data_IF_425654075634
#
_entry.id   IF_425654075634
#
_cell.length_a   1.000
_cell.length_b   1.000
_cell.length_c   1.000
_cell.angle_alpha   90.00
_cell.angle_beta   90.00
_cell.angle_gamma   90.00
#
_symmetry.space_group_name_H-M   'P 1'
#
loop_
_entity.id
_entity.type
_entity.pdbx_description
1 polymer ?
#
# COMPACT_ATOMS: atom_id res chain seq x y z
N UNK A 1 -62.30 5.19 -47.63
CA UNK A 1 -61.23 4.47 -48.42
C UNK A 1 -60.60 3.69 -47.36
N UNK A 2 -61.15 2.13 -47.52
CA UNK A 2 -60.27 1.33 -47.84
C UNK A 2 -58.92 1.15 -47.19
N UNK A 3 -58.64 -0.53 -46.56
CA UNK A 3 -58.86 -1.19 -46.09
C UNK A 3 -58.28 -2.32 -44.94
N UNK A 4 -58.97 -2.87 -44.33
CA UNK A 4 -58.59 -3.72 -43.02
C UNK A 4 -57.57 -4.99 -43.11
N UNK A 5 -57.60 -5.89 -42.73
CA UNK A 5 -58.14 -5.95 -41.30
C UNK A 5 -56.33 -7.09 -40.73
N UNK A 6 -56.47 -7.37 -39.08
CA UNK A 6 -56.84 -8.74 -38.86
C UNK A 6 -56.75 -8.66 -36.91
N UNK A 7 -57.46 -9.04 -36.15
CA UNK A 7 -58.51 -10.74 -35.74
C UNK A 7 -57.45 -10.86 -34.35
N UNK A 8 -57.82 -11.65 -33.63
CA UNK A 8 -59.03 -11.79 -32.50
C UNK A 8 -58.71 -11.90 -30.75
N UNK A 9 -59.59 -11.59 -30.09
CA UNK A 9 -60.41 -12.70 -29.15
C UNK A 9 -60.54 -13.63 -29.34
N UNK A 10 -60.14 -14.87 -28.32
CA UNK A 10 -61.30 -15.24 -27.10
C UNK A 10 -60.65 -15.89 -25.98
N UNK A 11 -60.67 -15.88 -25.04
CA UNK A 11 -61.80 -16.59 -23.80
C UNK A 11 -61.50 -17.93 -23.41
N UNK A 12 -61.49 -18.07 -22.09
CA UNK A 12 -61.29 -19.48 -21.20
C UNK A 12 -62.33 -20.32 -22.01
N UNK A 13 -61.98 -21.55 -21.45
CA UNK A 13 -63.08 -22.61 -20.59
C UNK A 13 -62.23 -24.24 -20.43
N UNK A 14 -61.82 -24.72 -18.87
CA UNK A 14 -62.32 -25.41 -18.52
C UNK A 14 -62.63 -26.92 -18.66
N UNK A 15 -61.47 -27.99 -17.98
CA UNK A 15 -62.18 -29.13 -17.31
C UNK A 15 -61.32 -30.50 -18.32
N UNK A 16 -60.75 -31.19 -18.14
CA UNK A 16 -60.40 -32.52 -18.27
C UNK A 16 -59.31 -33.63 -17.43
N UNK A 17 -59.76 -34.90 -16.49
CA UNK A 17 -59.10 -35.34 -16.06
C UNK A 17 -57.83 -36.60 -16.19
N UNK A 18 -56.58 -36.75 -15.72
CA UNK A 18 -56.22 -37.97 -15.36
C UNK A 18 -55.51 -38.82 -16.52
N UNK A 19 -54.46 -39.10 -15.75
CA UNK A 19 -53.78 -40.40 -15.81
C UNK A 19 -52.24 -40.68 -15.08
N UNK A 20 -52.13 -41.65 -14.31
CA UNK A 20 -50.57 -42.67 -14.21
C UNK A 20 -49.62 -41.89 -13.73
N UNK A 21 -49.02 -42.25 -13.03
CA UNK A 21 -47.68 -41.89 -11.99
C UNK A 21 -46.75 -43.84 -12.80
N UNK A 22 -45.51 -43.23 -13.93
CA UNK A 22 -45.03 -44.22 -14.19
C UNK A 22 -43.49 -43.55 -13.47
N UNK A 23 -42.81 -44.29 -12.20
CA UNK A 23 -41.30 -43.99 -11.68
C UNK A 23 -40.59 -44.58 -12.15
N UNK A 24 -39.31 -44.21 -12.61
CA UNK A 24 -38.06 -44.67 -13.78
C UNK A 24 -37.05 -44.13 -12.07
N UNK A 25 -36.07 -44.98 -12.31
CA UNK A 25 -35.09 -45.71 -11.23
C UNK A 25 -34.36 -43.89 -11.87
N UNK A 26 -33.80 -43.93 -9.99
CA UNK A 26 -32.41 -42.36 -10.27
C UNK A 26 -31.01 -43.07 -10.48
N UNK A 27 -30.70 -43.11 -11.59
CA UNK A 27 -29.25 -43.12 -12.36
C UNK A 27 -28.22 -41.91 -11.44
N UNK A 28 -27.09 -42.27 -10.98
CA UNK A 28 -26.82 -41.08 -9.78
C UNK A 28 -26.53 -39.82 -10.59
N UNK A 29 -26.34 -38.75 -9.76
CA UNK A 29 -25.82 -37.55 -9.95
C UNK A 29 -24.66 -37.29 -9.84
N UNK A 30 -23.70 -36.97 -10.56
CA UNK A 30 -22.56 -36.53 -10.46
C UNK A 30 -22.38 -35.37 -8.91
N UNK A 31 -21.78 -35.44 -8.06
CA UNK A 31 -21.78 -34.54 -7.29
C UNK A 31 -21.08 -33.17 -7.83
N UNK A 32 -21.89 -32.17 -7.84
CA UNK A 32 -21.68 -30.26 -8.24
C UNK A 32 -20.05 -30.45 -7.15
N UNK A 33 -18.85 -29.45 -8.28
CA UNK A 33 -17.87 -29.16 -7.13
C UNK A 33 -18.83 -28.33 -5.96
N UNK A 34 -17.83 -28.72 -4.86
CA UNK A 34 -18.26 -27.92 -3.47
C UNK A 34 -17.23 -26.79 -3.33
N UNK A 35 -18.15 -25.58 -3.15
CA UNK A 35 -17.32 -24.13 -3.26
C UNK A 35 -16.35 -24.40 -2.00
N UNK A 36 -15.06 -24.02 -2.01
CA UNK A 36 -14.19 -23.84 -1.01
C UNK A 36 -15.27 -23.31 0.85
N UNK A 37 -15.32 -24.01 1.22
CA UNK A 37 -15.71 -23.45 2.91
C UNK A 37 -14.92 -22.66 3.50
N UNK A 38 -14.93 -21.02 3.31
CA UNK A 38 -14.26 -19.80 4.15
C UNK A 38 -14.43 -20.85 5.90
N UNK A 39 -13.27 -21.30 5.93
CA UNK A 39 -12.75 -21.69 6.91
C UNK A 39 -12.71 -20.81 8.25
N UNK A 40 -13.87 -20.11 9.10
CA UNK A 40 -14.21 -19.43 10.31
C UNK A 40 -12.60 -19.61 11.24
N UNK A 41 -12.13 -18.35 10.73
CA UNK A 41 -10.83 -17.95 11.99
C UNK A 41 -11.86 -18.12 13.04
N UNK A 42 -11.01 -18.89 13.86
CA UNK A 42 -10.79 -19.19 15.10
C UNK A 42 -11.31 -17.85 16.38
N UNK A 43 -12.31 -18.10 17.06
CA UNK A 43 -12.74 -16.93 18.13
C UNK A 43 -11.05 -16.20 18.94
N UNK A 44 -11.88 -14.40 18.39
CA UNK A 44 -10.25 -13.64 19.03
C UNK A 44 -10.24 -13.48 20.47
N UNK A 45 -9.01 -13.85 21.03
CA UNK A 45 -8.49 -13.92 22.05
C UNK A 45 -7.19 -12.46 22.16
N UNK A 46 -6.43 -12.49 21.25
CA UNK A 46 -5.50 -11.36 20.99
C UNK A 46 -5.94 -10.66 20.34
N UNK A 47 -6.59 -9.48 20.43
CA UNK A 47 -6.31 -8.21 19.81
C UNK A 47 -5.64 -6.90 20.15
N UNK A 48 -4.47 -6.94 19.53
CA UNK A 48 -3.74 -5.69 19.37
C UNK A 48 -4.89 -4.86 19.38
N UNK A 49 -5.38 -3.96 20.41
CA UNK A 49 -5.60 -2.60 20.53
C UNK A 49 -5.37 -1.42 20.11
N UNK A 50 -5.51 -1.10 19.04
CA UNK A 50 -4.59 -0.43 18.22
C UNK A 50 -5.08 1.07 19.14
N UNK A 51 -6.59 1.33 19.66
CA UNK A 51 -7.03 2.45 20.47
C UNK A 51 -6.98 2.66 21.36
N UNK A 52 -6.23 1.51 22.33
CA UNK A 52 -5.62 1.62 23.97
C UNK A 52 -4.38 2.74 23.99
N UNK A 53 -4.80 3.76 25.16
CA UNK A 53 -4.21 5.02 25.47
C UNK A 53 -3.02 4.58 26.05
N UNK A 54 -3.16 3.49 26.64
CA UNK A 54 -1.58 2.16 26.97
C UNK A 54 -0.98 1.46 25.91
N UNK A 55 -1.14 1.77 24.32
CA UNK A 55 -0.34 1.03 23.56
C UNK A 55 1.00 0.03 23.92
N UNK A 56 0.80 -1.43 24.54
CA UNK A 56 1.70 -2.09 25.01
C UNK A 56 1.61 -2.73 23.29
N UNK A 57 2.60 -2.17 22.76
CA UNK A 57 3.46 -3.53 21.65
C UNK A 57 3.59 -5.04 21.96
N UNK A 58 2.75 -5.95 21.12
CA UNK A 58 2.44 -7.02 20.38
C UNK A 58 4.01 -7.61 21.00
N UNK A 59 4.20 -8.55 22.16
CA UNK A 59 5.26 -8.98 22.41
C UNK A 59 5.29 -10.54 21.26
N UNK A 60 6.18 -10.18 20.54
CA UNK A 60 6.71 -11.47 19.47
C UNK A 60 8.03 -11.89 19.19
N UNK A 61 7.61 -13.39 19.40
CA UNK A 61 9.24 -14.10 19.29
C UNK A 61 9.34 -14.48 17.68
N UNK A 62 10.38 -14.27 17.28
CA UNK A 62 11.12 -14.98 16.40
C UNK A 62 12.17 -15.87 16.06
N UNK A 63 12.20 -17.07 16.47
CA UNK A 63 13.29 -18.04 16.75
C UNK A 63 14.26 -18.09 15.02
N UNK A 64 15.10 -18.53 15.15
CA UNK A 64 16.07 -19.12 13.37
C UNK A 64 14.91 -19.88 12.95
N UNK A 65 14.66 -20.20 11.93
CA UNK A 65 13.92 -21.43 11.33
C UNK A 65 14.75 -22.35 10.96
N UNK A 66 14.13 -23.96 11.27
CA UNK A 66 15.16 -24.79 11.01
C UNK A 66 15.32 -25.29 10.01
N UNK A 67 16.34 -26.41 9.82
CA UNK A 67 16.53 -27.21 8.21
C UNK A 67 17.35 -26.68 8.09
N UNK A 68 16.94 -25.20 6.97
CA UNK A 68 18.88 -24.52 6.76
C UNK A 68 19.50 -23.96 7.09
N UNK A 69 20.43 -24.12 7.26
CA UNK A 69 21.83 -23.23 8.22
C UNK A 69 21.93 -22.11 8.00
N UNK A 70 21.76 -21.34 6.37
CA UNK A 70 21.92 -20.31 6.02
C UNK A 70 20.69 -19.66 5.79
N UNK A 71 19.67 -20.07 5.52
CA UNK A 71 18.26 -19.68 4.65
C UNK A 71 17.58 -19.55 6.46
N UNK A 72 17.20 -20.51 7.20
CA UNK A 72 17.05 -20.54 8.22
C UNK A 72 17.18 -19.09 9.01
N UNK A 73 18.49 -18.38 9.47
CA UNK A 73 18.11 -17.28 10.28
C UNK A 73 18.05 -16.09 9.51
N UNK A 74 18.61 -16.32 8.23
CA UNK A 74 17.78 -15.14 6.78
C UNK A 74 16.57 -14.80 6.36
N UNK A 75 15.64 -16.27 6.68
CA UNK A 75 14.06 -15.55 6.60
C UNK A 75 13.78 -15.42 8.16
N UNK A 76 13.85 -15.56 9.34
CA UNK A 76 13.71 -15.06 10.56
C UNK A 76 14.15 -13.61 10.75
N UNK A 77 15.01 -12.86 10.13
CA UNK A 77 15.59 -11.57 10.30
C UNK A 77 14.71 -10.69 9.00
N UNK A 78 14.22 -11.60 7.99
CA UNK A 78 13.01 -10.73 6.89
C UNK A 78 11.53 -10.10 7.89
N UNK A 79 11.24 -11.68 8.58
CA UNK A 79 10.18 -11.70 9.53
C UNK A 79 10.39 -10.82 10.62
N UNK A 80 11.72 -10.38 11.62
CA UNK A 80 11.69 -9.49 12.43
C UNK A 80 11.85 -7.95 12.37
N UNK A 81 12.57 -7.91 11.14
CA UNK A 81 12.36 -6.51 10.56
C UNK A 81 11.09 -5.64 10.34
N UNK A 82 10.74 -6.69 9.35
CA UNK A 82 9.01 -6.43 9.08
C UNK A 82 7.93 -6.15 10.59
N UNK A 83 8.14 -7.14 11.56
CA UNK A 83 7.49 -6.33 12.95
C UNK A 83 8.09 -5.59 13.76
N UNK A 84 9.28 -5.35 13.05
CA UNK A 84 9.97 -3.96 13.87
C UNK A 84 10.00 -2.61 12.96
N UNK A 85 9.45 -2.91 11.73
CA UNK A 85 9.08 -1.51 11.11
C UNK A 85 7.57 -1.41 11.44
N UNK A 86 6.80 -2.08 11.63
CA UNK A 86 4.89 -1.97 11.74
C UNK A 86 5.01 -1.90 13.36
N UNK A 87 4.89 -0.14 13.71
CA UNK A 87 4.56 -0.33 15.42
C UNK A 87 3.82 -0.65 15.77
N UNK A 88 3.34 -2.02 15.73
CA UNK A 88 2.61 -2.87 17.17
C UNK A 88 3.69 -3.78 17.57
N UNK A 89 4.57 -4.02 17.19
CA UNK A 89 5.61 -5.32 17.85
C UNK A 89 6.51 -5.02 18.71
N UNK A 90 6.53 -5.66 20.35
CA UNK A 90 7.55 -5.85 20.59
C UNK A 90 8.47 -7.20 20.07
N UNK A 91 9.62 -7.17 19.22
CA UNK A 91 10.53 -8.43 19.01
C UNK A 91 11.19 -8.58 19.66
N UNK A 92 10.99 -10.19 20.68
CA UNK A 92 11.95 -10.00 21.82
C UNK A 92 13.10 -10.47 20.99
N UNK A 93 14.07 -10.47 21.84
CA UNK A 93 15.55 -10.51 21.39
C UNK A 93 15.92 -12.47 21.87
N UNK A 94 16.28 -12.93 20.90
CA UNK A 94 16.85 -14.04 20.38
C UNK A 94 17.56 -14.96 21.68
N UNK A 95 18.50 -14.10 22.29
CA UNK A 95 19.30 -14.52 23.31
C UNK A 95 18.47 -14.86 24.84
N UNK A 96 17.15 -13.97 24.91
CA UNK A 96 16.09 -14.34 25.50
C UNK A 96 15.48 -15.47 25.61
N UNK A 97 15.61 -16.64 24.09
CA UNK A 97 14.84 -17.32 24.62
C UNK A 97 15.15 -18.82 25.79
N UNK A 98 14.52 -19.04 26.44
CA UNK A 98 14.53 -20.05 27.30
C UNK A 98 14.14 -21.27 26.79
N UNK A 99 13.51 -21.31 25.33
CA UNK A 99 12.94 -22.44 24.91
C UNK A 99 13.59 -23.75 24.34
N UNK A 100 14.12 -25.04 24.30
CA UNK A 100 14.93 -25.90 23.72
C UNK A 100 14.47 -25.80 22.07
N UNK A 101 14.92 -24.86 21.14
CA UNK A 101 13.86 -24.57 20.18
C UNK A 101 14.44 -26.33 19.21
N UNK A 102 15.41 -26.94 19.66
CA UNK A 102 15.54 -28.46 18.92
C UNK A 102 14.31 -29.60 19.57
N UNK A 103 14.21 -29.43 20.70
CA UNK A 103 13.37 -30.60 21.16
C UNK A 103 11.61 -30.11 20.32
N UNK A 104 11.77 -29.02 20.22
CA UNK A 104 10.45 -27.93 20.14
C UNK A 104 9.82 -28.49 18.45
N UNK A 105 10.98 -28.25 17.36
CA UNK A 105 10.77 -28.76 16.21
C UNK A 105 10.08 -27.36 15.76
N UNK A 106 9.14 -27.51 15.13
CA UNK A 106 7.91 -26.94 14.79
C UNK A 106 6.57 -26.68 15.70
N UNK A 107 7.06 -27.08 16.79
CA UNK A 107 5.79 -26.71 18.03
C UNK A 107 6.05 -26.11 19.03
N UNK A 108 5.24 -25.64 20.23
CA UNK A 108 5.62 -24.75 21.05
C UNK A 108 5.44 -25.78 22.27
N UNK A 109 6.77 -25.62 23.72
CA UNK A 109 6.47 -25.51 25.05
C UNK A 109 6.11 -24.07 25.90
N UNK A 110 4.04 -23.54 25.35
CA UNK A 110 3.96 -22.41 25.82
C UNK A 110 4.73 -21.71 27.57
N UNK A 111 4.69 -22.95 28.46
CA UNK A 111 4.98 -21.95 29.55
C UNK A 111 6.99 -21.53 29.23
N UNK A 112 7.74 -22.09 28.65
CA UNK A 112 9.20 -21.87 27.99
C UNK A 112 8.92 -20.24 27.75
N UNK A 113 7.83 -19.73 26.26
CA UNK A 113 7.85 -19.32 25.95
C UNK A 113 7.31 -17.39 26.51
N UNK A 114 5.87 -17.81 27.60
CA UNK A 114 5.49 -16.97 28.49
C UNK A 114 6.61 -16.88 29.70
N UNK A 115 7.76 -17.74 30.14
CA UNK A 115 8.15 -16.74 30.87
C UNK A 115 9.22 -15.94 30.48
N UNK A 116 9.59 -15.26 28.93
CA UNK A 116 9.87 -14.80 28.77
C UNK A 116 9.45 -13.28 28.09
N UNK A 117 7.97 -13.64 27.92
CA UNK A 117 6.93 -12.89 28.30
C UNK A 117 6.30 -12.79 27.00
N UNK A 118 6.47 -13.64 25.89
CA UNK A 118 6.17 -13.95 24.74
C UNK A 118 4.81 -13.89 24.69
N UNK A 119 3.83 -12.93 24.06
CA UNK A 119 2.67 -13.17 23.33
C UNK A 119 2.08 -14.11 22.27
N UNK A 120 3.22 -14.34 21.31
CA UNK A 120 3.04 -14.94 20.04
C UNK A 120 4.30 -15.63 19.87
N UNK A 121 4.55 -17.01 19.56
CA UNK A 121 5.87 -17.12 18.90
C UNK A 121 5.56 -17.49 17.70
N UNK A 122 6.00 -17.58 16.23
CA UNK A 122 6.58 -17.91 15.08
C UNK A 122 7.60 -19.36 14.89
N UNK A 123 7.06 -20.22 14.53
CA UNK A 123 8.14 -21.40 14.21
C UNK A 123 8.29 -21.33 12.93
N UNK A 124 9.16 -22.06 12.07
CA UNK A 124 9.28 -22.25 10.82
C UNK A 124 10.30 -23.53 10.47
N UNK A 125 10.32 -23.94 9.31
CA UNK A 125 11.47 -24.70 9.10
C UNK A 125 11.57 -24.51 7.53
N UNK A 126 12.95 -24.76 6.73
CA UNK A 126 12.86 -24.88 5.50
C UNK A 126 13.64 -26.28 5.19
N UNK A 127 12.94 -26.89 4.03
CA UNK A 127 13.79 -28.22 3.51
C UNK A 127 13.74 -27.85 1.93
N UNK A 128 15.09 -28.16 2.01
CA UNK A 128 15.48 -28.32 0.30
C UNK A 128 15.56 -28.92 -0.65
N UNK A 129 14.51 -29.01 -1.65
CA UNK A 129 14.81 -30.11 -2.77
C UNK A 129 15.94 -29.65 -3.84
N UNK A 130 16.72 -29.89 -4.37
CA UNK A 130 17.25 -29.36 -5.45
C UNK A 130 17.29 -27.90 -5.32
N UNK A 131 16.65 -27.36 -6.67
CA UNK A 131 16.80 -25.79 -6.48
C UNK A 131 15.86 -24.98 -5.84
N UNK A 132 14.96 -25.84 -5.21
CA UNK A 132 13.51 -25.04 -4.84
C UNK A 132 13.52 -25.81 -3.34
N UNK A 133 12.78 -24.66 -2.34
CA UNK A 133 12.78 -24.90 -1.17
C UNK A 133 11.16 -24.99 -0.61
N UNK A 134 10.85 -25.96 0.26
CA UNK A 134 9.61 -25.63 1.00
C UNK A 134 9.72 -25.21 2.19
N UNK A 135 9.08 -24.21 2.60
CA UNK A 135 9.07 -23.41 3.72
C UNK A 135 7.68 -23.67 4.64
N UNK A 136 7.68 -24.03 5.46
CA UNK A 136 6.34 -24.26 6.75
C UNK A 136 6.77 -23.74 7.55
N UNK A 137 5.79 -22.99 7.78
CA UNK A 137 5.47 -21.74 9.45
C UNK A 137 4.32 -21.84 9.88
N UNK A 138 4.54 -21.71 11.09
CA UNK A 138 3.28 -21.32 12.17
C UNK A 138 3.06 -19.80 13.47
N UNK A 139 2.38 -19.70 13.31
CA UNK A 139 2.16 -18.73 14.51
C UNK A 139 1.39 -19.38 15.50
N UNK A 140 2.14 -19.14 16.76
CA UNK A 140 1.10 -19.85 17.61
C UNK A 140 0.93 -18.47 18.71
N UNK A 141 0.04 -18.44 19.17
CA UNK A 141 -0.88 -17.23 20.35
C UNK A 141 -0.61 -18.15 21.88
N UNK A 142 0.74 -17.48 22.51
CA UNK A 142 0.97 -18.67 23.89
C UNK A 142 -0.11 -19.25 24.50
N UNK A 143 -0.85 -17.97 24.48
CA UNK A 143 -2.27 -17.91 25.74
C UNK A 143 -3.18 -19.15 24.87
N UNK A 144 -3.36 -19.43 23.95
CA UNK A 144 -4.12 -20.54 23.48
C UNK A 144 -3.21 -22.15 23.46
N UNK A 145 -2.23 -21.77 23.99
CA UNK A 145 -1.65 -23.17 24.49
C UNK A 145 -0.78 -23.59 23.10
N UNK A 146 -0.32 -24.77 22.88
CA UNK A 146 0.87 -25.50 21.65
C UNK A 146 -0.08 -25.67 20.26
N UNK A 147 -1.45 -25.27 20.07
CA UNK A 147 -1.84 -25.17 18.87
C UNK A 147 -1.49 -24.08 17.81
N UNK A 148 -1.39 -24.84 16.65
CA UNK A 148 -1.00 -22.95 16.10
C UNK A 148 -2.02 -22.53 15.41
N UNK A 149 -2.25 -21.49 15.74
CA UNK A 149 -3.50 -20.23 14.84
C UNK A 149 -3.45 -19.84 13.51
N UNK A 150 -2.08 -20.04 13.06
CA UNK A 150 -2.09 -20.20 11.66
C UNK A 150 -0.82 -20.95 11.53
N UNK A 151 -1.21 -21.51 10.11
CA UNK A 151 0.01 -22.64 9.67
C UNK A 151 -0.14 -22.38 8.31
N UNK A 152 1.00 -22.40 7.56
CA UNK A 152 1.15 -21.82 6.00
C UNK A 152 2.79 -23.32 5.31
N UNK A 153 2.41 -23.06 4.25
CA UNK A 153 3.22 -23.99 3.33
C UNK A 153 3.66 -23.47 1.98
N UNK A 154 5.04 -22.59 2.21
CA UNK A 154 5.27 -22.04 0.48
C UNK A 154 6.14 -23.10 0.23
N UNK A 155 6.01 -22.97 -1.45
CA UNK A 155 7.06 -23.84 -2.39
C UNK A 155 7.49 -22.99 -3.34
N UNK A 156 9.04 -23.24 -3.97
CA UNK A 156 9.49 -21.98 -4.88
C UNK A 156 11.23 -22.29 -4.97
N UNK A 157 11.66 -21.01 -5.51
CA UNK A 157 13.10 -20.90 -5.62
C UNK A 157 13.18 -20.53 -4.41
N UNK A 158 14.82 -20.37 -4.29
CA UNK A 158 15.35 -20.14 -2.94
C UNK A 158 15.57 -18.57 -3.10
N UNK A 159 15.48 -18.02 -3.92
CA UNK A 159 14.81 -15.80 -4.28
C UNK A 159 13.94 -15.46 -3.65
N UNK A 160 12.97 -16.33 -3.37
CA UNK A 160 11.38 -15.53 -3.21
C UNK A 160 11.40 -16.18 -1.60
N UNK A 161 12.34 -16.24 -1.32
CA UNK A 161 12.10 -16.66 0.86
C UNK A 161 12.05 -15.22 1.40
N UNK A 162 12.68 -14.26 1.11
CA UNK A 162 11.47 -12.61 1.60
C UNK A 162 10.59 -12.76 1.27
N UNK A 163 10.01 -13.09 0.00
CA UNK A 163 8.48 -12.41 -0.83
C UNK A 163 7.88 -13.86 0.66
N UNK A 164 8.25 -14.78 0.42
CA UNK A 164 7.29 -15.83 1.64
C UNK A 164 7.24 -15.46 3.09
N UNK A 165 8.57 -14.79 3.60
CA UNK A 165 8.19 -14.24 5.05
C UNK A 165 7.28 -12.60 4.94
N UNK A 166 7.42 -11.86 4.14
CA UNK A 166 6.59 -10.88 4.03
C UNK A 166 5.19 -11.50 3.83
N UNK A 167 4.70 -12.48 2.98
CA UNK A 167 3.44 -12.74 2.94
C UNK A 167 3.04 -13.45 4.11
N UNK A 168 3.73 -14.02 5.09
CA UNK A 168 3.55 -14.70 6.23
C UNK A 168 3.07 -13.93 7.40
N UNK A 169 3.95 -12.87 7.07
CA UNK A 169 3.79 -11.34 8.26
C UNK A 169 2.43 -10.89 8.02
N UNK A 170 2.21 -10.34 6.47
CA UNK A 170 0.98 -10.27 6.38
C UNK A 170 -0.02 -10.84 6.71
N UNK A 171 -0.36 -11.75 6.82
CA UNK A 171 -1.20 -13.19 7.35
C UNK A 171 -1.01 -13.16 8.97
N UNK A 172 -0.15 -13.21 9.76
CA UNK A 172 -0.16 -12.66 11.25
C UNK A 172 -0.75 -11.39 11.29
N UNK A 173 -0.58 -10.44 10.66
CA UNK A 173 -1.59 -9.15 11.01
C UNK A 173 -2.90 -9.38 10.97
N UNK A 174 -3.10 -10.09 9.85
CA UNK A 174 -4.38 -10.41 9.46
C UNK A 174 -5.11 -11.54 10.80
N UNK A 175 -4.59 -12.31 11.05
CA UNK A 175 -4.94 -12.97 12.35
C UNK A 175 -5.05 -11.90 13.10
N UNK A 176 -4.25 -11.40 13.63
CA UNK A 176 -4.04 -10.57 14.65
C UNK A 176 -5.03 -9.03 15.12
N UNK A 177 -5.01 -8.48 13.96
CA UNK A 177 -5.71 -6.97 13.58
C UNK A 177 -6.66 -7.15 12.56
N UNK A 178 -7.43 -8.31 12.24
CA UNK A 178 -8.76 -8.55 11.33
C UNK A 178 -8.03 -7.86 9.75
N UNK A 179 -7.03 -7.32 9.81
CA UNK A 179 -6.56 -6.91 8.27
C UNK A 179 -4.99 -6.71 8.22
N UNK A 180 -4.86 -7.56 6.62
CA UNK A 180 -3.51 -7.63 6.52
C UNK A 180 -2.29 -6.71 6.50
N UNK A 181 -1.07 -6.88 6.79
CA UNK A 181 -0.01 -5.90 6.56
C UNK A 181 0.14 -5.67 5.19
N UNK A 182 1.07 -4.46 4.72
CA UNK A 182 1.81 -3.89 3.73
C UNK A 182 3.42 -4.82 3.17
N UNK A 183 3.64 -5.52 3.73
CA UNK A 183 4.62 -6.27 3.77
C UNK A 183 5.04 -6.92 2.58
N UNK A 184 6.10 -6.57 1.76
CA UNK A 184 6.97 -7.21 0.64
C UNK A 184 6.18 -6.18 -0.43
N UNK A 185 5.55 -4.70 0.17
CA UNK A 185 5.29 -3.54 -1.45
C UNK A 185 6.46 -2.80 -1.01
N UNK A 186 6.41 -1.62 -2.08
CA UNK A 186 7.62 -1.33 -2.82
C UNK A 186 7.04 0.50 -2.59
N UNK A 187 8.45 1.34 -2.65
CA UNK A 187 8.87 3.02 -2.63
C UNK A 187 9.32 3.55 -3.98
N UNK A 188 8.40 3.86 -4.69
CA UNK A 188 9.45 4.85 -5.35
C UNK A 188 9.66 6.20 -5.23
N UNK A 189 10.73 7.20 -5.86
CA UNK A 189 11.18 7.73 -5.93
C UNK A 189 12.33 8.21 -6.45
N UNK A 190 13.02 9.87 -6.59
CA UNK A 190 13.57 10.31 -7.34
C UNK A 190 14.82 10.77 -6.83
N UNK A 191 15.92 10.37 -7.18
CA UNK A 191 17.35 10.77 -6.45
C UNK A 191 18.00 11.22 -7.63
N UNK A 192 18.87 12.44 -7.22
CA UNK A 192 19.79 12.43 -7.57
C UNK A 192 21.11 11.88 -7.81
N UNK A 193 21.67 11.85 -8.77
CA UNK A 193 22.88 10.98 -9.46
C UNK A 193 24.54 11.63 -10.38
N UNK A 194 24.26 13.44 -9.43
CA UNK A 194 25.27 13.97 -10.25
C UNK A 194 24.75 15.77 -10.59
N UNK A 195 25.47 16.35 -10.71
CA UNK A 195 24.84 17.79 -11.48
C UNK A 195 23.90 17.70 -12.31
N UNK A 196 22.73 17.92 -12.80
CA UNK A 196 21.80 18.00 -13.77
C UNK A 196 21.01 16.66 -14.11
N UNK A 197 21.39 15.61 -13.11
CA UNK A 197 21.04 14.16 -13.51
C UNK A 197 20.03 13.96 -12.48
N UNK A 198 19.02 13.46 -12.25
CA UNK A 198 18.10 12.93 -11.45
C UNK A 198 17.68 11.53 -12.36
N UNK A 199 17.51 10.39 -11.54
CA UNK A 199 16.63 9.01 -11.62
C UNK A 199 15.73 8.73 -10.80
N UNK A 200 14.74 8.31 -11.34
CA UNK A 200 13.77 7.59 -10.88
C UNK A 200 14.39 6.04 -10.25
N UNK A 201 13.92 5.75 -8.97
CA UNK A 201 14.21 4.64 -8.54
C UNK A 201 12.70 3.54 -7.50
N UNK A 202 12.78 2.53 -7.71
CA UNK A 202 12.20 1.79 -6.85
C UNK A 202 12.77 0.93 -5.88
N UNK A 203 12.48 0.67 -5.05
CA UNK A 203 12.97 0.08 -3.13
C UNK A 203 11.78 -0.73 -2.80
N UNK A 204 12.08 -2.26 -2.38
CA UNK A 204 10.97 -2.63 -1.63
C UNK A 204 11.11 -1.62 -0.10
N UNK A 205 9.80 -2.10 0.20
CA UNK A 205 9.26 -0.78 1.66
C UNK A 205 10.60 -0.71 2.74
N UNK A 206 11.10 -2.31 2.86
CA UNK A 206 12.29 -2.43 4.46
C UNK A 206 13.53 -2.43 3.56
N UNK A 207 13.26 -1.35 2.60
CA UNK A 207 14.91 -0.69 2.21
C UNK A 207 15.93 -1.45 1.20
N UNK A 208 15.56 -3.10 0.86
CA UNK A 208 16.27 -3.60 0.13
C UNK A 208 15.89 -3.75 -1.24
N UNK A 209 16.46 -4.13 -2.54
CA UNK A 209 16.39 -3.78 -3.65
C UNK A 209 16.27 -2.96 -4.49
N UNK A 210 17.39 -1.49 -4.02
CA UNK A 210 17.00 -1.01 -4.38
C UNK A 210 17.54 -0.55 -5.94
N UNK A 211 16.68 -0.42 -6.74
CA UNK A 211 17.14 -0.29 -8.51
C UNK A 211 16.47 1.10 -9.34
N UNK A 212 17.47 1.42 -10.41
CA UNK A 212 17.02 2.92 -11.06
C UNK A 212 15.96 1.50 -12.14
N UNK A 213 15.00 2.60 -12.68
CA UNK A 213 14.09 2.50 -13.29
C UNK A 213 13.42 3.64 -14.84
N UNK A 214 14.34 4.54 -14.20
CA UNK A 214 13.95 5.18 -15.53
C UNK A 214 15.44 4.89 -16.51
N UNK A 215 15.16 5.83 -17.45
CA UNK A 215 16.12 5.25 -18.77
C UNK A 215 18.17 6.00 -18.10
N UNK A 216 17.82 7.10 -17.19
CA UNK A 216 19.04 7.38 -17.43
C UNK A 216 19.42 8.59 -17.24
N UNK A 217 18.74 8.83 -18.72
CA UNK A 217 18.91 10.01 -19.71
C UNK A 217 17.97 11.03 -18.47
N UNK A 218 18.49 12.46 -19.52
CA UNK A 218 17.86 13.29 -18.57
C UNK A 218 17.81 13.54 -16.87
N UNK A 219 16.38 14.58 -16.67
CA UNK A 219 16.49 14.67 -15.60
C UNK A 219 14.72 13.78 -14.95
N UNK A 220 15.10 12.63 -14.69
CA UNK A 220 13.70 11.92 -14.27
C UNK A 220 12.85 12.36 -12.82
N UNK A 221 12.09 12.73 -12.63
CA UNK A 221 11.46 13.15 -11.47
C UNK A 221 9.81 12.62 -11.28
N UNK A 222 9.78 13.14 -10.25
CA UNK A 222 8.11 13.22 -9.65
C UNK A 222 7.19 11.81 -9.87
N UNK A 223 7.75 10.32 -9.47
CA UNK A 223 7.65 9.32 -9.94
C UNK A 223 5.98 8.99 -8.85
N UNK A 224 5.27 8.09 -9.99
CA UNK A 224 4.00 7.00 -8.82
C UNK A 224 3.79 6.19 -9.87
N UNK A 225 3.46 5.15 -8.62
CA UNK A 225 3.15 3.89 -9.48
C UNK A 225 1.58 4.20 -9.57
N UNK A 226 1.26 3.07 -11.09
CA UNK A 226 0.48 3.04 -11.53
C UNK A 226 0.32 1.52 -12.90
N UNK A 227 -0.99 1.78 -13.52
CA UNK A 227 -1.01 0.21 -14.35
C UNK A 227 0.22 0.80 -15.58
N UNK A 228 0.61 -0.33 -15.55
CA UNK A 228 1.98 -0.47 -16.79
C UNK A 228 3.06 0.58 -15.98
N UNK A 229 3.34 0.66 -14.83
CA UNK A 229 4.49 0.59 -14.11
C UNK A 229 4.99 1.70 -13.34
N UNK A 230 6.43 2.52 -13.50
CA UNK A 230 6.25 3.43 -12.47
C UNK A 230 5.92 4.83 -14.12
N UNK A 231 5.35 5.67 -13.87
CA UNK A 231 5.20 7.02 -14.16
C UNK A 231 6.37 8.05 -13.66
N UNK A 232 6.66 8.81 -14.46
CA UNK A 232 7.56 9.81 -14.25
C UNK A 232 7.53 10.86 -15.10
N UNK A 233 7.88 12.60 -14.47
CA UNK A 233 8.02 13.04 -15.56
C UNK A 233 9.88 13.39 -15.69
N UNK A 234 9.96 13.59 -16.97
CA UNK A 234 11.05 13.80 -17.79
C UNK A 234 11.45 15.32 -18.19
N UNK A 235 12.58 15.34 -17.85
CA UNK A 235 13.08 16.82 -18.66
C UNK A 235 14.25 16.41 -19.30
N UNK A 236 13.96 17.06 -20.51
CA UNK A 236 15.45 16.60 -21.48
C UNK A 236 15.95 18.02 -22.63
N UNK A 237 16.67 17.43 -23.71
CA UNK A 237 16.56 19.03 -24.48
C UNK A 237 15.66 19.27 -25.68
N UNK A 238 14.64 18.08 -25.38
CA UNK A 238 13.34 18.34 -26.47
C UNK A 238 12.05 19.13 -25.39
N UNK A 239 12.53 19.59 -24.22
CA UNK A 239 11.74 19.76 -23.33
C UNK A 239 10.97 18.54 -22.20
N UNK A 240 9.89 19.27 -21.40
CA UNK A 240 9.40 18.50 -20.21
C UNK A 240 8.28 17.45 -19.85
N UNK A 241 8.04 15.92 -20.18
CA UNK A 241 6.58 15.12 -20.87
C UNK A 241 6.66 14.52 -19.61
N UNK A 242 5.89 13.53 -19.58
CA UNK A 242 5.17 12.74 -18.49
C UNK A 242 5.09 10.73 -19.47
N UNK A 243 6.00 10.07 -19.24
CA UNK A 243 6.01 8.98 -19.70
C UNK A 243 5.95 7.79 -18.44
N UNK A 244 6.17 6.64 -18.41
CA UNK A 244 6.65 5.50 -17.93
C UNK A 244 7.44 4.25 -18.48
N UNK A 245 7.94 3.85 -17.00
CA UNK A 245 8.60 2.69 -17.48
C UNK A 245 8.63 1.39 -18.53
N UNK A 246 9.26 1.06 -19.48
CA UNK A 246 9.03 -0.04 -20.20
C UNK A 246 8.31 0.97 -21.71
N UNK A 247 8.36 1.54 -22.36
CA UNK A 247 8.03 2.89 -23.25
C UNK A 247 9.21 3.12 -24.11
N UNK A 248 11.09 2.87 -23.60
CA UNK A 248 11.63 3.51 -23.92
C UNK A 248 11.83 4.94 -24.00
N UNK A 249 10.99 5.69 -22.98
CA UNK A 249 10.24 7.28 -22.92
C UNK A 249 9.62 7.85 -23.53
N UNK A 250 9.09 6.92 -24.51
CA UNK A 250 7.82 7.67 -25.64
C UNK A 250 7.26 8.84 -24.57
N UNK A 251 7.23 9.71 -24.99
CA UNK A 251 6.62 11.10 -24.63
C UNK A 251 4.92 10.59 -24.81
N UNK A 252 4.23 10.41 -23.33
CA UNK A 252 2.73 9.86 -23.08
C UNK A 252 1.96 10.94 -23.08
N UNK A 253 1.91 11.96 -22.22
CA UNK A 253 1.46 13.71 -22.10
C UNK A 253 3.03 14.67 -22.94
N UNK A 254 1.98 15.03 -23.48
CA UNK A 254 2.84 16.32 -23.88
C UNK A 254 2.10 17.52 -24.36
N UNK A 255 3.01 18.56 -24.67
CA UNK A 255 2.29 20.05 -25.27
C UNK A 255 2.98 21.15 -25.92
N UNK A 256 2.18 21.08 -27.24
CA UNK A 256 3.48 22.15 -27.98
C UNK A 256 4.06 23.52 -27.26
N UNK A 257 3.20 23.77 -26.14
CA UNK A 257 3.52 24.80 -25.57
C UNK A 257 3.47 24.14 -23.79
N UNK A 258 3.78 25.18 -22.74
CA UNK A 258 3.71 24.53 -21.42
C UNK A 258 4.81 23.75 -21.18
N UNK A 259 4.54 23.25 -20.14
CA UNK A 259 5.38 21.82 -18.96
C UNK A 259 4.45 20.70 -18.26
N UNK A 260 4.78 19.78 -18.88
CA UNK A 260 3.46 18.56 -18.04
C UNK A 260 4.43 17.71 -16.94
N UNK A 261 3.61 17.77 -15.62
CA UNK A 261 4.88 17.43 -14.63
C UNK A 261 3.74 16.60 -13.63
N UNK A 262 4.34 16.12 -12.70
CA UNK A 262 3.48 14.88 -11.79
C UNK A 262 2.49 14.72 -11.72
N UNK A 263 2.75 13.24 -12.06
CA UNK A 263 1.66 12.45 -11.89
C UNK A 263 0.86 11.59 -11.40
N UNK A 264 -0.09 11.52 -11.28
CA UNK A 264 -0.70 10.77 -10.32
C UNK A 264 -1.52 9.76 -10.77
N UNK A 265 -1.90 8.45 -10.70
CA UNK A 265 -2.70 7.93 -11.59
C UNK A 265 -3.11 6.10 -10.50
N UNK A 266 -4.78 6.33 -11.16
CA UNK A 266 -5.75 5.37 -10.02
C UNK A 266 -6.75 5.06 -11.34
N UNK A 267 -7.12 3.74 -11.49
CA UNK A 267 -7.86 3.02 -11.98
C UNK A 267 -7.81 2.77 -13.68
N UNK A 268 -8.19 3.56 -13.92
CA UNK A 268 -7.85 3.77 -15.89
C UNK A 268 -7.07 4.97 -16.13
N UNK A 269 -6.88 5.84 -14.67
CA UNK A 269 -7.29 7.51 -15.33
C UNK A 269 -5.73 7.49 -14.63
N UNK A 270 -5.22 9.40 -15.32
CA UNK A 270 -3.66 9.85 -14.60
C UNK A 270 -4.39 11.52 -14.27
N UNK A 271 -3.82 11.74 -13.07
CA UNK A 271 -3.58 12.92 -13.14
C UNK A 271 -2.54 14.08 -13.20
N UNK A 272 -2.32 14.89 -13.69
CA UNK A 272 -1.50 15.89 -13.90
C UNK A 272 -1.30 17.50 -13.96
N UNK A 273 -0.25 17.70 -13.61
CA UNK A 273 -0.33 19.50 -13.43
C UNK A 273 0.37 19.53 -14.75
N UNK A 274 -0.25 20.41 -15.79
CA UNK A 274 0.27 21.42 -16.77
C UNK A 274 0.12 22.93 -17.05
N UNK A 275 0.88 23.25 -17.65
CA UNK A 275 1.26 24.81 -17.66
C UNK A 275 0.59 24.98 -19.57
N UNK A 276 -0.22 24.21 -20.43
CA UNK A 276 -0.46 24.54 -21.27
C UNK A 276 -1.69 25.59 -21.96
N UNK A 277 -1.94 25.62 -20.88
CA UNK A 277 -3.10 27.50 -20.94
C UNK A 277 -3.02 28.48 -20.00
N UNK A 278 -1.43 28.53 -20.03
CA UNK A 278 -0.62 29.25 -19.57
C UNK A 278 -0.02 29.60 -17.92
N UNK A 279 -1.00 29.45 -16.92
CA UNK A 279 -0.68 28.82 -15.92
C UNK A 279 -0.44 27.63 -15.59
N UNK A 280 -0.44 26.95 -14.49
CA UNK A 280 -0.39 25.46 -13.75
C UNK A 280 -1.31 25.20 -13.69
N UNK A 281 -2.51 24.07 -13.87
CA UNK A 281 -3.40 23.83 -13.46
C UNK A 281 -3.35 22.14 -13.49
N UNK A 282 -4.75 21.62 -12.67
CA UNK A 282 -4.80 20.15 -12.62
C UNK A 282 -5.51 19.68 -13.95
N UNK A 283 -4.97 18.91 -14.93
CA UNK A 283 -5.52 17.84 -15.87
C UNK A 283 -5.67 16.13 -15.36
N UNK A 284 -6.86 15.93 -16.30
CA UNK A 284 -6.85 14.05 -16.38
C UNK A 284 -6.74 14.14 -17.90
N UNK A 285 -6.54 12.63 -18.19
CA UNK A 285 -6.50 11.63 -19.06
C UNK A 285 -6.24 10.57 -18.76
N UNK A 286 -7.12 9.90 -19.94
CA UNK A 286 -6.47 8.25 -20.08
C UNK A 286 -5.16 8.38 -19.69
N UNK A 287 -4.99 6.50 -19.81
CA UNK A 287 -3.32 6.06 -19.62
C UNK A 287 -2.40 6.34 -20.60
N UNK A 288 -3.26 6.08 -22.18
CA UNK A 288 -2.56 6.60 -23.31
C UNK A 288 -2.60 7.96 -23.82
N UNK A 289 -3.11 8.84 -22.53
CA UNK A 289 -2.68 10.15 -23.14
C UNK A 289 -3.82 10.90 -23.90
N UNK A 290 -5.02 10.46 -24.22
CA UNK A 290 -6.49 10.25 -24.76
C UNK A 290 -6.91 11.49 -23.47
N UNK A 291 -8.49 12.04 -24.59
CA UNK A 291 -9.41 12.26 -23.04
C UNK A 291 -9.00 13.43 -22.87
N UNK A 292 -7.90 14.04 -22.57
CA UNK A 292 -7.32 15.29 -21.84
C UNK A 292 -8.47 16.45 -21.57
N UNK A 293 -8.48 16.44 -20.58
CA UNK A 293 -9.32 17.41 -19.56
C UNK A 293 -8.68 18.63 -18.69
N UNK A 294 -9.12 19.69 -18.63
CA UNK A 294 -8.74 20.51 -17.74
C UNK A 294 -9.85 20.45 -16.47
N UNK A 295 -9.23 20.52 -15.33
CA UNK A 295 -9.86 19.87 -14.25
C UNK A 295 -10.09 21.46 -13.38
N UNK A 296 -8.87 22.36 -12.85
CA UNK A 296 -8.89 23.18 -12.21
C UNK A 296 -8.49 24.39 -13.25
N UNK A 297 -9.06 26.04 -13.05
CA UNK A 297 -9.07 26.88 -13.63
C UNK A 297 -8.91 27.75 -12.67
N UNK A 298 -8.03 28.80 -12.55
CA UNK A 298 -7.72 29.64 -11.46
C UNK A 298 -6.48 30.39 -11.47
N UNK A 299 -6.24 31.39 -11.39
CA UNK A 299 -5.06 32.13 -11.39
C UNK A 299 -4.08 32.10 -10.90
N UNK A 300 -4.07 31.16 -9.45
CA UNK A 300 -3.39 30.44 -9.01
C UNK A 300 -2.15 29.80 -9.26
N UNK A 301 -1.34 28.90 -8.41
CA UNK A 301 -0.61 27.45 -9.13
C UNK A 301 -1.44 26.28 -8.68
N UNK A 302 -2.01 25.58 -9.49
CA UNK A 302 -2.40 24.51 -9.30
C UNK A 302 -1.83 22.86 -9.82
N UNK A 303 -0.79 22.32 -9.01
CA UNK A 303 0.41 21.14 -8.93
C UNK A 303 -0.02 20.43 -7.88
N UNK A 304 1.09 19.37 -8.19
CA UNK A 304 0.93 18.11 -7.19
C UNK A 304 -0.07 17.19 -6.97
N UNK A 305 -0.72 16.54 -7.88
CA UNK A 305 -2.26 16.39 -7.38
C UNK A 305 -1.53 14.80 -7.04
N UNK A 306 -2.90 14.31 -5.97
CA UNK A 306 -2.92 12.76 -5.91
C UNK A 306 -3.93 12.63 -5.56
N UNK A 307 -3.86 11.58 -6.66
CA UNK A 307 -5.59 10.97 -6.50
C UNK A 307 -5.75 8.99 -5.80
N UNK A 308 -6.74 8.65 -5.24
CA UNK A 308 -7.26 7.77 -4.73
C UNK A 308 -7.50 7.99 -2.90
N UNK A 309 -8.11 9.52 -3.14
CA UNK A 309 -8.86 9.90 -1.82
C UNK A 309 -10.07 9.11 -1.58
N UNK A 310 -11.49 9.15 -0.70
CA UNK A 310 -12.95 8.94 -0.32
C UNK A 310 -13.79 9.36 -1.42
N UNK A 311 -14.42 8.11 -1.88
CA UNK A 311 -14.99 8.52 -2.84
C UNK A 311 -14.94 8.72 -4.92
N UNK A 312 -13.25 8.64 -4.72
CA UNK A 312 -12.84 8.65 -6.08
C UNK A 312 -12.39 10.69 -5.94
N UNK A 313 -11.86 11.02 -4.69
CA UNK A 313 -11.30 12.22 -4.67
C UNK A 313 -10.17 12.60 -5.01
N UNK A 314 -9.64 13.45 -5.25
CA UNK A 314 -8.37 13.94 -6.07
C UNK A 314 -8.12 15.63 -4.86
N UNK A 315 -6.55 15.43 -4.40
CA UNK A 315 -6.12 16.03 -3.91
C UNK A 315 -5.18 16.82 -4.86
N UNK A 316 -4.86 18.48 -4.50
CA UNK A 316 -3.85 18.90 -5.34
C UNK A 316 -3.16 19.80 -4.39
N UNK A 317 -1.92 20.95 -4.37
CA UNK A 317 -2.03 21.86 -3.82
C UNK A 317 -2.10 23.48 -4.19
N UNK A 318 -2.65 24.04 -4.26
CA UNK A 318 -3.04 25.41 -4.79
C UNK A 318 -2.67 26.62 -3.51
N UNK A 319 -2.52 27.67 -4.74
CA UNK A 319 -1.94 28.85 -4.27
C UNK A 319 -3.13 30.38 -4.84
N UNK A 320 -4.67 29.26 -4.65
CA UNK A 320 -5.28 30.30 -4.98
C UNK A 320 -6.03 31.11 -3.28
N UNK A 321 -5.15 30.99 -2.35
CA UNK A 321 -5.61 31.95 -1.35
C UNK A 321 -4.09 32.69 -0.75
N UNK A 322 -3.22 32.69 -1.63
CA UNK A 322 -1.82 33.51 -2.06
C UNK A 322 -0.47 32.11 -1.69
N UNK A 323 -1.16 31.59 -0.43
CA UNK A 323 0.08 30.50 0.28
C UNK A 323 -0.46 28.76 -0.80
N UNK A 324 0.43 28.10 -0.76
CA UNK A 324 0.36 26.47 -1.01
C UNK A 324 -0.43 25.88 -0.09
N UNK A 325 -1.76 25.76 -0.39
CA UNK A 325 -2.42 25.19 0.45
C UNK A 325 -3.20 23.93 0.08
N UNK A 326 -3.94 22.59 0.35
CA UNK A 326 -3.92 21.60 0.05
C UNK A 326 -5.33 21.90 -0.25
N UNK A 327 -5.81 21.42 -1.29
CA UNK A 327 -7.27 21.27 -1.26
C UNK A 327 -7.82 20.15 -2.43
N UNK A 328 -9.00 19.59 -2.53
CA UNK A 328 -9.82 18.59 -2.80
C UNK A 328 -11.27 19.04 -4.09
N UNK A 329 -11.11 17.68 -5.06
CA UNK A 329 -12.57 17.96 -5.84
C UNK A 329 -12.80 15.80 -6.04
N UNK A 330 -13.82 16.08 -6.98
CA UNK A 330 -14.23 14.68 -7.52
C UNK A 330 -13.40 14.60 -8.69
N UNK A 331 -13.01 12.66 -8.90
CA UNK A 331 -11.81 12.64 -9.86
C UNK A 331 -12.46 13.56 -10.97
N UNK A 332 -13.91 13.53 -11.65
CA UNK A 332 -14.72 13.87 -12.90
C UNK A 332 -14.34 15.52 -12.84
N UNK A 333 -13.49 16.33 -11.73
CA UNK A 333 -13.85 17.63 -11.52
C UNK A 333 -14.97 18.42 -10.56
N UNK A 334 -15.16 19.26 -10.51
CA UNK A 334 -15.96 19.87 -9.76
C UNK A 334 -15.66 20.98 -8.43
N UNK A 335 -16.58 21.31 -7.51
CA UNK A 335 -16.08 22.18 -6.97
C UNK A 335 -14.73 21.80 -5.70
N UNK A 336 -14.07 22.72 -5.87
CA UNK A 336 -13.04 22.79 -5.03
C UNK A 336 -13.08 22.58 -3.59
N UNK A 337 -13.23 22.24 -2.62
CA UNK A 337 -12.90 22.19 -0.90
C UNK A 337 -11.41 22.53 -0.13
N UNK A 338 -11.15 22.83 -0.07
CA UNK A 338 -9.85 23.43 0.99
C UNK A 338 -9.84 22.31 1.95
N UNK A 339 -8.58 21.83 2.47
CA UNK A 339 -8.18 20.47 3.12
C UNK A 339 -7.16 21.32 4.53
N UNK A 340 -6.66 21.96 3.93
CA UNK A 340 -5.14 22.46 4.73
C UNK A 340 -5.46 23.95 5.52
N UNK A 341 -5.86 24.22 6.94
CA UNK A 341 -5.99 25.30 7.46
C UNK A 341 -5.08 26.07 8.46
N UNK A 342 -4.27 24.97 8.67
CA UNK A 342 -3.36 25.31 9.75
C UNK A 342 -1.73 25.01 8.70
N UNK A 343 -0.62 25.67 9.30
CA UNK A 343 0.74 25.72 8.37
C UNK A 343 0.68 27.26 7.35
N UNK A 344 1.64 27.88 7.54
CA UNK A 344 1.47 28.99 6.02
C UNK A 344 1.32 28.25 4.54
N UNK A 345 2.92 27.01 4.70
CA UNK A 345 2.97 26.54 3.48
C UNK A 345 2.58 25.20 3.72
N UNK A 346 1.67 24.59 2.63
CA UNK A 346 1.20 22.61 2.84
C UNK A 346 1.28 22.08 1.39
N UNK A 347 2.05 21.00 1.42
CA UNK A 347 2.40 20.45 0.14
C UNK A 347 2.05 18.96 0.06
N UNK A 348 2.75 18.65 -1.53
CA UNK A 348 3.09 17.05 -1.47
C UNK A 348 1.84 16.07 -0.67
N UNK A 349 0.80 16.13 -0.83
CA UNK A 349 -0.61 15.20 -0.56
C UNK A 349 -0.24 14.01 -1.04
N UNK A 350 -0.56 13.48 0.42
CA UNK A 350 -0.20 11.78 0.19
C UNK A 350 -2.27 11.19 0.67
N UNK A 351 -2.57 10.07 0.22
CA UNK A 351 -3.65 10.09 0.79
C UNK A 351 -3.64 8.76 1.57
N UNK A 352 -4.48 8.37 2.41
CA UNK A 352 -4.76 7.23 3.07
C UNK A 352 -6.11 6.85 3.09
N UNK A 353 -6.83 5.45 2.52
CA UNK A 353 -8.55 6.16 2.81
C UNK A 353 -8.99 4.76 3.69
N UNK A 354 -8.10 3.63 3.85
CA UNK A 354 -8.29 2.33 4.60
C UNK A 354 -7.50 2.60 5.63
N UNK A 355 -7.67 3.88 6.63
CA UNK A 355 -7.61 3.64 7.96
C UNK A 355 -9.35 3.86 8.68
N UNK A 356 -8.86 2.94 9.74
CA UNK A 356 -9.98 2.75 10.84
C UNK A 356 -10.90 3.65 10.80
N UNK A 357 -10.04 4.80 11.41
CA UNK A 357 -10.78 6.24 12.08
C UNK A 357 -11.03 7.22 11.06
N UNK A 358 -11.23 6.50 9.86
CA UNK A 358 -11.39 7.34 8.46
C UNK A 358 -10.39 8.07 7.94
N UNK A 359 -10.76 8.47 6.54
CA UNK A 359 -9.50 9.01 5.58
C UNK A 359 -8.56 9.77 6.21
N UNK A 360 -7.17 9.58 5.73
CA UNK A 360 -6.21 10.35 6.44
C UNK A 360 -5.77 11.26 5.13
N UNK A 361 -4.98 12.18 5.07
CA UNK A 361 -4.15 13.06 4.37
C UNK A 361 -2.58 13.47 5.10
N UNK A 362 -1.57 12.80 4.43
CA UNK A 362 -0.37 13.01 4.75
C UNK A 362 0.14 14.39 3.62
N UNK A 363 0.89 15.37 4.21
CA UNK A 363 1.47 16.41 3.72
C UNK A 363 2.56 16.87 4.34
N UNK A 364 3.31 18.03 3.67
CA UNK A 364 4.83 18.67 4.05
C UNK A 364 3.92 19.79 4.90
N UNK A 365 4.44 20.45 5.56
CA UNK A 365 4.14 21.51 6.14
C UNK A 365 5.04 22.53 6.61
N UNK A 366 5.17 24.04 6.63
CA UNK A 366 6.16 24.53 6.89
C UNK A 366 5.84 24.76 8.51
N UNK A 367 7.12 24.50 9.42
CA UNK A 367 7.04 25.10 10.87
C UNK A 367 8.14 25.03 11.33
N UNK A 368 9.06 25.96 11.01
CA UNK A 368 10.47 25.87 11.87
C UNK A 368 11.24 25.46 10.46
N UNK A 369 10.88 25.15 9.78
CA UNK A 369 11.75 23.79 8.99
C UNK A 369 10.73 22.94 8.15
N UNK A 370 10.86 21.99 7.11
CA UNK A 370 9.63 21.24 6.93
C UNK A 370 9.54 20.02 7.99
N UNK A 371 7.89 19.45 8.16
CA UNK A 371 7.71 18.83 8.57
C UNK A 371 6.26 18.01 7.85
N UNK A 372 6.46 16.62 8.09
CA UNK A 372 5.01 15.69 8.05
C UNK A 372 4.14 16.07 9.21
N UNK A 373 2.95 16.01 8.66
CA UNK A 373 1.60 16.26 8.97
C UNK A 373 0.75 15.03 8.58
N UNK A 374 -0.48 14.57 9.00
CA UNK A 374 -1.72 14.02 9.03
C UNK A 374 -2.62 14.83 9.58
N UNK A 375 -3.68 14.77 8.52
CA UNK A 375 -4.87 15.64 8.40
C UNK A 375 -6.03 14.45 8.22
N UNK A 376 -6.94 14.39 9.68
CA UNK A 376 -8.28 13.59 9.38
C UNK A 376 -9.32 14.34 8.32
N UNK A 377 -9.44 13.29 7.60
CA UNK A 377 -10.56 14.15 6.56
C UNK A 377 -11.85 14.50 7.41
N UNK A 378 -12.32 13.62 7.98
CA UNK A 378 -14.14 13.82 8.73
C UNK A 378 -13.69 14.77 9.73
N UNK A 379 -12.87 14.36 10.65
CA UNK A 379 -12.69 15.57 11.81
C UNK A 379 -11.94 16.58 11.86
N UNK A 380 -10.95 16.61 10.98
CA UNK A 380 -10.02 17.92 10.82
C UNK A 380 -8.96 18.18 11.98
N UNK A 381 -9.08 16.76 12.57
CA UNK A 381 -7.61 16.55 13.56
C UNK A 381 -6.79 16.43 12.97
N UNK A 382 -5.32 17.21 12.92
CA UNK A 382 -3.76 17.50 12.91
C UNK A 382 -3.16 16.92 13.35
N UNK A 383 -2.31 15.79 13.33
CA UNK A 383 -1.28 15.42 14.01
C UNK A 383 0.21 15.52 13.13
N UNK A 384 1.19 15.76 13.90
CA UNK A 384 2.72 16.65 13.35
C UNK A 384 3.50 14.89 13.71
N UNK A 385 3.83 14.50 12.35
CA UNK A 385 4.61 13.34 12.51
C UNK A 385 5.84 13.33 12.63
N UNK A 386 6.64 14.85 12.46
CA UNK A 386 7.60 15.04 12.65
C UNK A 386 7.84 15.86 13.13
N UNK A 387 9.03 16.50 14.08
CA UNK A 387 9.45 17.83 14.70
C UNK A 387 10.90 17.66 15.41
N UNK A 388 11.46 18.63 14.57
CA UNK A 388 12.87 18.95 15.41
C UNK A 388 14.17 18.37 14.83
N UNK A 389 13.59 17.18 13.71
CA UNK A 389 14.60 16.10 13.37
C UNK A 389 15.85 16.08 11.64
N UNK A 390 15.75 17.66 11.68
CA UNK A 390 15.98 18.35 10.70
C UNK A 390 14.82 18.46 9.58
N UNK A 391 15.14 18.52 8.09
CA UNK A 391 13.98 18.89 7.45
C UNK A 391 13.74 17.58 7.05
N UNK A 392 11.57 17.34 6.89
CA UNK A 392 11.44 16.08 6.70
C UNK A 392 10.03 16.45 5.28
N UNK A 393 9.74 15.44 4.63
CA UNK A 393 8.95 15.54 3.55
C UNK A 393 8.54 14.94 2.43
N UNK A 394 7.76 15.00 1.73
CA UNK A 394 7.66 14.35 0.81
C UNK A 394 6.37 12.99 1.44
N UNK A 395 5.51 12.95 2.08
CA UNK A 395 5.14 11.86 2.70
C UNK A 395 4.80 10.39 2.10
N UNK A 396 4.74 9.29 2.37
CA UNK A 396 3.74 8.33 1.06
C UNK A 396 3.36 7.23 2.34
N UNK A 397 2.01 7.16 2.48
CA UNK A 397 0.99 5.67 3.34
C UNK A 397 1.55 4.15 2.65
N UNK A 398 2.20 3.35 3.35
CA UNK A 398 1.41 2.16 3.36
C UNK A 398 0.26 2.14 2.49
N UNK A 399 -0.06 0.77 1.78
CA UNK A 399 -1.68 0.52 1.67
C UNK A 399 -2.19 0.42 2.48
N UNK A 400 -1.77 -0.26 3.46
CA UNK A 400 -2.72 -0.37 4.83
C UNK A 400 -2.77 0.28 5.70
N UNK A 401 -2.48 1.99 5.94
CA UNK A 401 -2.23 2.87 6.38
C UNK A 401 -1.36 3.02 7.60
N UNK A 402 -0.99 2.09 8.16
CA UNK A 402 0.01 2.04 9.03
C UNK A 402 1.46 2.47 9.45
N UNK A 403 1.76 2.45 8.39
CA UNK A 403 2.99 3.29 7.56
C UNK A 403 2.97 4.21 7.33
N UNK A 404 3.93 5.47 7.68
CA UNK A 404 4.08 6.56 6.36
C UNK A 404 5.89 6.66 6.05
N UNK A 405 6.20 6.70 4.50
CA UNK A 405 7.20 6.52 4.20
C UNK A 405 7.29 8.50 3.87
N UNK A 406 8.84 8.97 4.53
CA UNK A 406 9.07 10.29 4.04
C UNK A 406 10.40 10.48 4.21
N UNK A 407 11.03 11.62 3.46
CA UNK A 407 12.62 11.64 3.39
C UNK A 407 12.44 12.47 4.55
N UNK A 408 14.06 12.40 5.06
CA UNK A 408 14.70 13.19 5.98
C UNK A 408 16.31 13.28 5.76
N UNK A 409 16.46 14.56 5.89
CA UNK A 409 17.57 15.31 6.10
C UNK A 409 18.84 14.75 6.74
N UNK A 410 18.40 13.80 7.93
CA UNK A 410 18.81 12.79 8.65
C UNK A 410 19.74 11.90 7.75
N UNK A 411 19.20 11.32 6.70
CA UNK A 411 20.09 10.87 5.89
C UNK A 411 19.32 10.03 4.20
N UNK A 412 18.26 9.78 4.76
CA UNK A 412 17.39 9.41 3.67
C UNK A 412 15.75 8.87 3.93
N UNK A 413 15.38 7.73 3.64
CA UNK A 413 13.77 7.02 3.67
C UNK A 413 13.77 7.04 4.95
N UNK A 414 12.61 7.35 5.95
CA UNK A 414 12.33 6.94 7.11
C UNK A 414 11.23 6.23 6.83
N UNK A 415 10.82 5.70 7.68
CA UNK A 415 9.71 4.80 7.97
C UNK A 415 8.89 5.12 9.21
N UNK A 416 7.65 5.40 9.63
CA UNK A 416 7.11 5.60 11.20
C UNK A 416 5.72 5.00 10.95
N UNK A 417 5.13 4.91 12.15
CA UNK A 417 3.83 5.29 12.56
C UNK A 417 3.04 6.55 11.66
N UNK A 418 1.73 6.82 11.56
CA UNK A 418 0.75 8.06 11.16
C UNK A 418 1.17 8.59 12.35
N UNK A 419 1.37 8.47 13.81
CA UNK A 419 1.68 9.54 14.69
C UNK A 419 2.62 9.47 15.16
N UNK A 420 3.72 9.49 14.41
CA UNK A 420 5.50 9.78 14.67
C UNK A 420 6.04 8.79 15.35
N UNK A 421 5.74 7.68 15.82
CA UNK A 421 6.44 6.75 16.26
C UNK A 421 7.31 5.88 15.55
N UNK A 422 8.30 4.91 16.46
CA UNK A 422 9.63 4.44 15.53
C UNK A 422 9.57 4.98 14.35
N UNK A 423 10.50 5.84 13.99
CA UNK A 423 11.02 6.43 13.23
C UNK A 423 12.71 5.81 12.75
N UNK A 424 12.04 5.13 11.76
CA UNK A 424 13.61 3.75 11.23
C UNK A 424 14.07 4.39 9.92
N UNK A 425 15.35 4.78 10.04
CA UNK A 425 15.85 5.16 8.29
C UNK A 425 15.85 3.52 7.52
N UNK A 426 14.87 3.15 6.16
CA UNK A 426 15.17 2.21 5.83
C UNK A 426 15.88 2.55 4.24
N UNK A 427 15.87 3.23 3.79
CA UNK A 427 16.78 3.60 2.67
C UNK A 427 17.60 4.49 2.55
N UNK A 428 19.09 4.51 2.49
CA UNK A 428 20.27 5.83 2.72
C UNK A 428 19.80 6.71 1.65
N UNK A 429 20.34 8.04 1.46
CA UNK A 429 20.80 8.56 0.85
C UNK A 429 19.61 9.53 0.15
N UNK A 430 20.18 10.78 -0.44
CA UNK A 430 18.61 11.97 -1.02
C UNK A 430 17.75 11.20 -1.69
N UNK A 431 16.68 11.67 -1.80
CA UNK A 431 15.31 10.89 -2.24
C UNK A 431 14.12 11.85 -2.15
N UNK A 432 13.12 12.40 -2.76
CA UNK A 432 11.97 12.91 -3.63
C UNK A 432 11.13 13.02 -3.74
N UNK A 433 10.12 13.06 -3.88
CA UNK A 433 8.75 13.10 -4.14
C UNK A 433 8.36 11.54 -4.19
N UNK A 434 8.83 11.00 -3.04
CA UNK A 434 7.96 9.63 -2.86
C UNK A 434 6.77 9.02 -2.87
N UNK A 435 6.37 7.92 -3.66
CA UNK A 435 4.90 7.40 -3.78
C UNK A 435 5.41 5.88 -2.91
N UNK A 436 4.07 5.68 -2.66
CA UNK A 436 4.05 3.90 -1.78
C UNK A 436 3.10 2.96 -2.93
N UNK A 437 3.70 2.26 -3.38
CA UNK A 437 2.84 0.85 -4.16
C UNK A 437 1.49 0.66 -3.78
N UNK A 438 0.30 0.71 -4.41
CA UNK A 438 -1.26 0.82 -3.73
C UNK A 438 -1.37 -0.63 -4.29
#
# INVERSE_FOLDING_TARGET
MKLRPLSSFALLVAFGATVAALAVPATGQEGAPQTPQDEALPERIAVIDVDSPERSLYRIAVPNLQGEATMGPQGAEVLRNDFRLVSLFDVLDARSFVADLNAEGLSIVPSAWSSVGAQGVIKGEIERNGSQIRVQMRLFEVARGASPTLSRTYSGSRAELPQFMHQFANEVLQVLTGRAGAFGTRITFARRRGPGRKDVMVASFDGERVSRVSSGRGISMLPAFGRGGVWYSILTENGMFITRTGVEERPIITSERGLNMGVSVCGSRMFFSSTRSGNAEIYSSDLDGSDIRQLTNHPGIDVSPACGGPGGQVAWVSTRHGSPQIFRMPAGGGDATRVTFRGAHNQTPAWCTNNPDGPLLAFTGQAGGFDVFTVNINTQEYTRLTQGQGVNKDPAFSPDCRMVAFYSSRGGIFLASPEGLNQNLVIPGHAETLRWSR
#
